data_IF_588363507349
#
_entry.id   IF_588363507349
#
_cell.length_a   1.000
_cell.length_b   1.000
_cell.length_c   1.000
_cell.angle_alpha   90.00
_cell.angle_beta   90.00
_cell.angle_gamma   90.00
#
_symmetry.space_group_name_H-M   'P 1'
#
loop_
_entity.id
_entity.type
_entity.pdbx_description
1 polymer ?
#
# COMPACT_ATOMS: atom_id res chain seq x y z
N UNK A 1 3.96 -28.05 -7.83
CA UNK A 1 2.32 -28.72 -7.22
C UNK A 1 2.66 -28.66 -5.70
N UNK A 2 1.64 -27.88 -5.26
CA UNK A 2 1.57 -28.71 -3.84
C UNK A 2 0.20 -29.54 -3.93
N UNK A 3 -0.24 -30.34 -3.11
CA UNK A 3 -1.20 -31.15 -3.19
C UNK A 3 -2.12 -30.74 -1.97
N UNK A 4 -3.22 -30.85 -2.33
CA UNK A 4 -3.90 -30.06 -1.20
C UNK A 4 -4.89 -31.44 -0.37
N UNK A 5 -4.32 -31.64 0.85
CA UNK A 5 -4.51 -32.90 2.21
C UNK A 5 -5.91 -33.19 1.63
N UNK A 6 -6.94 -34.24 1.68
CA UNK A 6 -8.04 -34.38 2.18
C UNK A 6 -8.45 -34.65 3.31
N UNK A 7 -9.47 -33.81 4.17
CA UNK A 7 -9.91 -33.48 5.32
C UNK A 7 -10.52 -34.07 5.94
N UNK A 8 -10.74 -34.94 6.71
CA UNK A 8 -11.50 -35.92 7.13
C UNK A 8 -11.90 -35.51 8.73
N UNK A 9 -13.42 -35.76 8.48
CA UNK A 9 -14.45 -34.56 10.07
C UNK A 9 -15.11 -35.94 10.24
N UNK A 10 -15.40 -36.53 11.49
CA UNK A 10 -16.13 -37.57 12.37
C UNK A 10 -17.29 -36.82 12.54
N UNK A 11 -18.54 -37.47 12.96
CA UNK A 11 -19.53 -36.87 13.64
C UNK A 11 -19.04 -37.74 15.32
N UNK A 12 -19.38 -36.36 16.01
CA UNK A 12 -19.14 -36.88 17.64
C UNK A 12 -20.07 -37.98 18.02
N UNK A 13 -20.92 -39.16 17.50
CA UNK A 13 -21.64 -40.21 17.52
C UNK A 13 -20.51 -41.09 17.21
N UNK A 14 -19.46 -41.02 15.66
CA UNK A 14 -18.88 -42.06 15.45
C UNK A 14 -17.37 -42.27 16.09
N UNK A 15 -17.22 -41.05 17.25
CA UNK A 15 -16.04 -41.55 17.93
C UNK A 15 -15.92 -42.55 19.07
N UNK A 16 -16.89 -43.16 19.41
CA UNK A 16 -16.93 -43.75 20.14
C UNK A 16 -16.42 -45.61 19.47
N UNK A 17 -16.49 -45.37 18.30
CA UNK A 17 -16.25 -46.67 17.55
C UNK A 17 -15.17 -46.78 16.46
N UNK A 18 -14.47 -45.60 16.65
CA UNK A 18 -12.82 -45.27 16.01
C UNK A 18 -11.77 -45.93 16.70
N UNK A 19 -11.21 -46.92 15.56
CA UNK A 19 -9.76 -47.27 16.05
C UNK A 19 -8.90 -46.65 14.63
N UNK A 20 -7.84 -46.26 15.52
CA UNK A 20 -7.47 -46.18 16.97
C UNK A 20 -8.64 -45.33 17.18
N UNK A 21 -8.76 -45.42 18.78
CA UNK A 21 -9.24 -44.10 19.64
C UNK A 21 -8.79 -42.84 20.03
N UNK A 22 -9.83 -42.00 19.50
CA UNK A 22 -9.30 -40.76 19.60
C UNK A 22 -8.62 -40.31 20.57
N UNK A 23 -7.71 -39.25 20.85
CA UNK A 23 -7.61 -38.27 21.91
C UNK A 23 -8.45 -37.78 22.63
N UNK A 24 -8.19 -38.06 24.12
CA UNK A 24 -9.12 -37.04 24.76
C UNK A 24 -8.57 -35.23 24.95
N UNK A 25 -9.16 -34.96 24.24
CA UNK A 25 -8.85 -33.01 24.09
C UNK A 25 -9.33 -32.75 25.25
N UNK A 26 -8.67 -31.59 25.87
CA UNK A 26 -9.22 -30.89 27.12
C UNK A 26 -9.40 -29.43 26.75
N UNK A 27 -8.86 -28.81 25.25
CA UNK A 27 -8.98 -27.91 24.78
C UNK A 27 -9.16 -28.04 22.94
N UNK A 28 -9.61 -26.89 22.29
CA UNK A 28 -9.66 -26.89 21.25
C UNK A 28 -8.37 -26.51 20.85
N UNK A 29 -7.86 -27.94 20.45
CA UNK A 29 -5.94 -27.83 20.37
C UNK A 29 -5.74 -28.99 18.66
N UNK A 30 -4.69 -28.23 18.05
CA UNK A 30 -4.34 -28.63 16.68
C UNK A 30 -2.75 -30.31 16.84
N UNK A 31 -3.67 -31.11 17.23
CA UNK A 31 -2.72 -32.73 17.75
C UNK A 31 -2.52 -32.84 16.39
N UNK A 32 -0.87 -32.81 16.38
CA UNK A 32 -0.35 -33.32 15.02
C UNK A 32 -0.03 -34.45 15.01
N UNK A 33 0.02 -35.92 15.82
CA UNK A 33 0.01 -36.89 16.04
C UNK A 33 -0.32 -37.11 17.54
N UNK A 34 -0.73 -38.71 18.12
CA UNK A 34 -1.11 -39.02 19.14
C UNK A 34 -0.83 -40.40 18.92
N UNK A 35 -0.87 -41.32 20.29
CA UNK A 35 -0.83 -42.33 20.57
C UNK A 35 -1.82 -42.48 21.54
N UNK A 36 -2.65 -44.09 21.30
CA UNK A 36 -3.78 -44.62 22.06
C UNK A 36 -3.33 -44.59 23.14
N UNK A 37 -4.32 -44.03 24.36
CA UNK A 37 -4.66 -44.00 25.44
C UNK A 37 -3.79 -42.96 26.10
N UNK A 38 -2.99 -42.20 25.44
CA UNK A 38 -2.03 -40.33 25.54
C UNK A 38 -3.13 -39.85 26.24
N UNK A 39 -3.10 -38.99 27.59
CA UNK A 39 -3.90 -37.84 28.36
C UNK A 39 -2.98 -36.82 27.53
N UNK A 40 -3.19 -35.62 26.38
CA UNK A 40 -2.55 -34.64 25.98
C UNK A 40 -2.81 -33.75 27.40
N UNK A 41 -1.75 -33.41 27.62
CA UNK A 41 -2.00 -31.95 28.55
C UNK A 41 -2.03 -30.41 28.44
N UNK A 42 -2.76 -29.66 28.74
CA UNK A 42 -2.95 -28.14 28.80
C UNK A 42 -2.12 -27.82 28.01
N UNK A 43 -1.84 -27.05 27.10
CA UNK A 43 -0.97 -26.00 26.97
C UNK A 43 0.34 -26.33 25.79
N UNK A 44 -0.17 -27.96 25.07
CA UNK A 44 0.79 -28.56 24.98
C UNK A 44 0.99 -28.09 23.18
N UNK A 45 -0.46 -28.14 22.70
CA UNK A 45 -0.89 -28.37 21.25
C UNK A 45 -1.80 -27.20 21.11
N UNK A 46 -2.13 -26.14 22.12
CA UNK A 46 -2.82 -25.19 22.12
C UNK A 46 -2.73 -24.14 21.29
N UNK A 47 -4.21 -24.20 20.55
CA UNK A 47 -3.55 -22.60 19.34
C UNK A 47 -3.67 -21.84 19.88
N UNK A 48 -2.92 -21.57 20.08
CA UNK A 48 -2.58 -19.72 19.92
C UNK A 48 -3.09 -19.45 18.56
N UNK A 49 -4.25 -18.50 18.65
CA UNK A 49 -4.14 -18.28 17.11
C UNK A 49 -2.95 -17.38 16.97
N UNK A 50 -2.37 -17.18 15.51
CA UNK A 50 -1.28 -16.20 15.10
C UNK A 50 -1.65 -15.10 15.37
N UNK A 51 -0.75 -14.30 16.29
CA UNK A 51 -0.93 -13.24 16.41
C UNK A 51 -1.85 -11.90 15.77
N UNK A 52 -3.08 -12.01 15.69
CA UNK A 52 -3.53 -11.39 14.28
C UNK A 52 -2.55 -10.50 13.86
N UNK A 53 -1.75 -10.48 12.89
CA UNK A 53 -0.59 -9.57 12.57
C UNK A 53 -1.59 -8.68 12.27
N UNK A 54 -0.91 -7.22 13.47
CA UNK A 54 -1.81 -6.33 13.87
C UNK A 54 -1.92 -5.40 12.74
N UNK A 55 -3.05 -5.24 12.47
CA UNK A 55 -3.62 -5.13 11.11
C UNK A 55 -3.45 -3.52 10.81
N UNK A 56 -2.57 -3.00 9.65
CA UNK A 56 -1.55 -2.10 9.54
C UNK A 56 -2.28 -0.73 10.36
N UNK A 57 -1.37 -0.60 11.68
CA UNK A 57 -1.57 0.51 12.13
C UNK A 57 -2.10 2.13 11.51
N UNK A 58 -3.38 1.85 10.80
CA UNK A 58 -3.78 3.00 10.18
C UNK A 58 -3.07 4.36 9.89
N UNK A 59 -3.23 4.84 11.28
CA UNK A 59 -2.62 5.99 11.51
C UNK A 59 -0.76 6.06 11.26
N UNK A 60 0.14 5.15 11.16
CA UNK A 60 1.57 4.81 11.48
C UNK A 60 1.39 4.45 9.44
N UNK A 61 0.87 3.88 9.33
CA UNK A 61 0.77 3.56 7.44
C UNK A 61 0.11 4.81 6.29
N UNK A 62 -0.77 5.76 7.45
CA UNK A 62 -0.66 6.79 6.74
C UNK A 62 -0.35 7.74 6.57
N UNK A 63 0.86 8.11 7.66
CA UNK A 63 2.28 8.91 7.82
C UNK A 63 2.84 8.64 6.82
N UNK A 64 3.31 7.52 6.66
CA UNK A 64 4.23 6.53 6.24
C UNK A 64 4.21 6.74 4.69
N UNK A 65 2.91 6.50 3.83
CA UNK A 65 2.33 6.83 2.48
C UNK A 65 2.43 8.34 2.43
N UNK A 66 2.11 9.25 3.19
CA UNK A 66 2.06 10.33 3.28
C UNK A 66 3.67 11.12 2.87
N UNK A 67 4.60 10.77 3.56
CA UNK A 67 5.99 11.12 3.33
C UNK A 67 6.31 10.61 2.21
N UNK A 68 6.58 8.78 1.74
CA UNK A 68 6.99 8.25 0.93
C UNK A 68 6.16 8.51 -0.83
N UNK A 69 4.64 9.15 -0.98
CA UNK A 69 4.37 9.45 -1.84
C UNK A 69 3.61 10.51 -1.65
N UNK A 70 3.28 11.63 -0.81
CA UNK A 70 2.56 12.43 -1.01
C UNK A 70 3.89 13.69 -0.67
N UNK A 71 5.13 13.94 -0.15
CA UNK A 71 5.70 14.97 -0.28
C UNK A 71 6.86 14.62 -1.35
N UNK A 72 7.23 13.46 -2.60
CA UNK A 72 7.41 13.93 -3.56
C UNK A 72 6.40 14.53 -4.70
N UNK A 73 4.81 14.37 -4.70
CA UNK A 73 4.01 14.49 -5.17
C UNK A 73 3.90 16.48 -4.87
N UNK A 74 4.13 16.75 -3.51
CA UNK A 74 3.83 18.18 -3.19
C UNK A 74 4.77 18.91 -3.93
N UNK A 75 6.03 18.51 -4.22
CA UNK A 75 7.38 18.88 -4.35
C UNK A 75 7.49 19.33 -5.71
N UNK A 76 7.00 17.83 -6.38
CA UNK A 76 6.95 17.80 -7.87
C UNK A 76 5.90 18.88 -8.16
N UNK A 77 4.83 19.14 -7.93
CA UNK A 77 3.50 20.07 -8.31
C UNK A 77 4.06 21.85 -7.85
N UNK A 78 4.81 21.80 -7.03
CA UNK A 78 5.10 23.19 -6.79
C UNK A 78 6.25 23.53 -7.54
N UNK A 79 7.71 22.67 -7.92
CA UNK A 79 8.27 22.66 -8.56
C UNK A 79 7.79 23.25 -10.10
N UNK A 80 7.20 22.43 -10.67
CA UNK A 80 6.53 22.63 -12.00
C UNK A 80 5.74 23.79 -12.11
N UNK A 81 4.50 24.07 -11.02
CA UNK A 81 3.92 25.72 -10.88
C UNK A 81 4.94 27.07 -11.31
N UNK A 82 6.32 26.34 -9.96
CA UNK A 82 7.10 27.54 -10.16
C UNK A 82 7.99 27.52 -11.84
N UNK A 83 8.22 26.84 -12.00
CA UNK A 83 8.58 26.85 -13.55
C UNK A 83 7.85 26.92 -14.94
N UNK A 84 6.42 26.81 -15.14
CA UNK A 84 5.23 27.02 -15.66
C UNK A 84 5.19 28.80 -15.49
N UNK A 85 4.79 29.07 -14.23
CA UNK A 85 5.09 30.46 -13.88
C UNK A 85 6.15 31.30 -14.45
N UNK A 86 7.14 31.02 -14.07
CA UNK A 86 8.52 31.38 -14.17
C UNK A 86 8.79 31.81 -16.46
N UNK A 87 8.10 30.74 -16.58
CA UNK A 87 8.21 30.64 -18.33
C UNK A 87 7.35 31.46 -18.78
N UNK A 88 6.14 31.52 -18.16
CA UNK A 88 4.89 32.11 -18.53
C UNK A 88 5.08 33.76 -18.83
N UNK A 89 5.44 33.78 -17.49
CA UNK A 89 5.36 35.57 -16.91
C UNK A 89 6.97 36.20 -17.97
N UNK A 90 7.76 35.19 -18.08
CA UNK A 90 9.20 35.66 -18.81
C UNK A 90 8.59 35.54 -20.23
N UNK A 91 7.63 34.56 -21.32
CA UNK A 91 7.19 34.87 -22.31
C UNK A 91 6.16 36.02 -22.66
N UNK A 92 5.37 36.30 -21.05
CA UNK A 92 4.47 37.61 -21.52
C UNK A 92 5.60 39.06 -21.55
N UNK A 93 6.56 39.31 -20.34
CA UNK A 93 7.32 39.99 -20.90
C UNK A 93 8.21 40.26 -22.16
N UNK A 94 8.47 39.54 -22.59
CA UNK A 94 9.21 38.99 -24.00
C UNK A 94 8.05 39.44 -25.18
N UNK A 95 7.13 39.48 -25.12
CA UNK A 95 5.78 39.71 -25.83
C UNK A 95 5.43 41.27 -25.55
N UNK A 96 5.92 41.74 -24.52
CA UNK A 96 5.51 43.32 -24.18
C UNK A 96 6.81 43.85 -24.93
N UNK A 97 7.99 43.04 -24.78
CA UNK A 97 9.04 44.33 -25.22
C UNK A 97 9.25 43.92 -26.63
N UNK A 98 8.77 43.20 -27.51
CA UNK A 98 8.80 43.19 -28.89
C UNK A 98 7.44 43.95 -29.45
N UNK A 99 6.16 43.99 -28.57
CA UNK A 99 5.13 44.96 -28.92
C UNK A 99 5.87 46.17 -28.87
N UNK A 100 6.49 46.90 -28.05
CA UNK A 100 6.99 47.82 -27.80
C UNK A 100 8.16 48.45 -29.01
N UNK A 101 8.87 47.44 -29.34
CA UNK A 101 10.00 47.49 -30.39
C UNK A 101 9.42 47.91 -31.75
N UNK A 102 8.18 46.96 -31.90
CA UNK A 102 7.54 46.85 -33.27
C UNK A 102 6.53 48.60 -33.47
N UNK A 103 5.85 48.64 -32.04
CA UNK A 103 5.44 50.05 -31.91
C UNK A 103 6.41 51.27 -32.52
N UNK A 104 7.34 51.22 -31.58
CA UNK A 104 8.71 52.29 -31.89
C UNK A 104 9.36 51.97 -33.56
N UNK A 105 9.31 51.09 -34.01
CA UNK A 105 9.35 50.81 -35.32
C UNK A 105 8.81 51.65 -36.55
N UNK A 106 7.12 51.22 -36.20
CA UNK A 106 6.55 51.81 -36.71
C UNK A 106 5.86 53.14 -36.98
N UNK A 107 6.53 53.85 -35.58
CA UNK A 107 6.50 55.49 -35.25
C UNK A 107 7.68 56.02 -36.17
N UNK A 108 8.16 55.34 -36.29
CA UNK A 108 10.06 55.61 -37.09
C UNK A 108 9.56 56.44 -38.21
N UNK A 109 10.05 57.88 -38.39
CA UNK A 109 9.57 58.37 -40.32
C UNK A 109 10.46 57.78 -40.91
N UNK A 110 10.11 57.00 -41.44
CA UNK A 110 10.78 56.57 -43.02
C UNK A 110 10.55 58.26 -43.68
N UNK A 111 12.11 58.77 -43.58
CA UNK A 111 12.68 60.10 -44.84
C UNK A 111 12.70 58.87 -45.85
N UNK A 112 12.54 59.32 -47.14
CA UNK A 112 13.60 58.96 -48.48
C UNK A 112 14.68 59.43 -48.64
N UNK A 113 15.49 58.52 -48.85
CA UNK A 113 17.05 59.18 -49.55
C UNK A 113 16.92 59.97 -50.47
N UNK A 114 17.79 61.07 -50.56
CA UNK A 114 17.61 62.16 -51.76
C UNK A 114 17.45 61.91 -52.65
#
# INVERSE_FOLDING_TARGET
MIHTPWTVTWDASDTATLTPKLPTLASPMIVPTWTTGQTIPDGVYDYEPPRVEKGPDLTKDSLFMFLVVGCPLILFVLICSCVFCCVRSCRKKRRQKKATIVAATNDAPTSPPK
#
